data_IF_090179083809
#
_entry.id   IF_090179083809
#
_cell.length_a   1.000
_cell.length_b   1.000
_cell.length_c   1.000
_cell.angle_alpha   90.00
_cell.angle_beta   90.00
_cell.angle_gamma   90.00
#
_symmetry.space_group_name_H-M   'P 1'
#
loop_
_entity.id
_entity.type
_entity.pdbx_description
1 polymer ?
#
# COMPACT_ATOMS: atom_id res chain seq x y z
N UNK A 1 -32.43 33.68 -25.07
CA UNK A 1 -31.35 32.92 -25.54
C UNK A 1 -31.57 32.14 -23.77
N UNK A 2 -31.49 30.86 -24.34
CA UNK A 2 -31.91 29.43 -23.34
C UNK A 2 -30.16 29.27 -22.70
N UNK A 3 -30.31 29.88 -21.22
CA UNK A 3 -28.68 29.25 -20.90
C UNK A 3 -28.38 27.54 -20.43
N UNK A 4 -27.28 26.89 -20.77
CA UNK A 4 -27.25 25.56 -20.69
C UNK A 4 -27.10 25.10 -19.59
N UNK A 5 -27.73 24.08 -19.57
CA UNK A 5 -28.00 23.29 -18.33
C UNK A 5 -26.70 23.31 -17.62
N UNK A 6 -26.77 23.18 -16.05
CA UNK A 6 -24.95 23.29 -15.74
C UNK A 6 -24.37 21.55 -15.48
N UNK A 7 -25.53 20.92 -15.71
CA UNK A 7 -25.42 19.11 -15.76
C UNK A 7 -24.27 19.28 -17.51
N UNK A 8 -25.10 19.81 -18.25
CA UNK A 8 -23.97 20.01 -19.54
C UNK A 8 -22.54 20.89 -19.87
N UNK A 9 -22.89 21.57 -19.12
CA UNK A 9 -21.51 22.59 -18.61
C UNK A 9 -20.78 21.85 -17.63
N UNK A 10 -20.72 20.77 -17.03
CA UNK A 10 -19.98 20.23 -16.22
C UNK A 10 -19.46 18.93 -17.19
N UNK A 11 -20.41 18.47 -18.25
CA UNK A 11 -19.98 17.22 -18.58
C UNK A 11 -18.72 17.74 -20.02
N UNK A 12 -19.22 18.88 -20.40
CA UNK A 12 -18.30 20.13 -21.58
C UNK A 12 -16.62 20.19 -20.83
N UNK A 13 -16.74 20.53 -19.34
CA UNK A 13 -15.48 20.49 -18.76
C UNK A 13 -14.71 19.57 -18.47
N UNK A 14 -14.91 18.69 -18.17
CA UNK A 14 -14.94 17.28 -17.66
C UNK A 14 -14.30 16.49 -19.09
N UNK A 15 -14.89 16.81 -20.23
CA UNK A 15 -14.69 16.58 -21.75
C UNK A 15 -13.11 16.90 -22.02
N UNK A 16 -12.93 18.42 -21.61
CA UNK A 16 -11.94 19.36 -22.27
C UNK A 16 -10.59 19.84 -21.20
N UNK A 17 -10.68 19.66 -20.26
CA UNK A 17 -9.93 20.49 -18.76
C UNK A 17 -9.92 18.94 -17.58
N UNK A 18 -11.16 18.32 -17.60
CA UNK A 18 -10.98 17.23 -16.33
C UNK A 18 -9.40 16.37 -16.14
N UNK A 19 -8.60 15.58 -17.86
CA UNK A 19 -7.76 14.67 -17.17
C UNK A 19 -6.71 15.82 -17.14
N UNK A 20 -6.56 16.78 -17.95
CA UNK A 20 -4.90 17.79 -16.75
C UNK A 20 -5.15 18.15 -15.45
N UNK A 21 -6.50 18.40 -15.07
CA UNK A 21 -6.51 18.99 -13.76
C UNK A 21 -6.43 17.41 -12.55
N UNK A 22 -6.88 16.22 -13.09
CA UNK A 22 -6.99 15.02 -12.76
C UNK A 22 -5.17 15.23 -12.02
N UNK A 23 -4.48 15.20 -13.29
CA UNK A 23 -3.06 15.30 -13.29
C UNK A 23 -2.24 15.88 -12.60
N UNK A 24 -2.63 17.15 -12.47
CA UNK A 24 -2.34 18.44 -11.51
C UNK A 24 -2.48 18.00 -10.05
N UNK A 25 -3.60 17.23 -10.01
CA UNK A 25 -4.10 16.83 -8.43
C UNK A 25 -3.42 15.85 -7.89
N UNK A 26 -3.17 15.05 -8.94
CA UNK A 26 -2.49 13.71 -8.41
C UNK A 26 -1.27 14.14 -8.38
N UNK A 27 -0.36 14.76 -9.08
CA UNK A 27 0.92 15.00 -8.80
C UNK A 27 1.41 15.73 -7.27
N UNK A 28 0.40 16.39 -6.73
CA UNK A 28 0.31 17.44 -5.83
C UNK A 28 -0.32 16.40 -4.77
N UNK A 29 -1.30 15.79 -4.68
CA UNK A 29 -1.11 14.45 -3.53
C UNK A 29 0.18 13.52 -3.65
N UNK A 30 0.24 13.04 -4.79
CA UNK A 30 2.15 12.24 -4.96
C UNK A 30 2.75 13.13 -4.29
N UNK A 31 3.43 14.45 -4.17
CA UNK A 31 4.24 14.80 -3.83
C UNK A 31 4.04 15.34 -2.32
N UNK A 32 2.59 15.83 -1.54
CA UNK A 32 2.49 15.84 -0.27
C UNK A 32 1.66 14.84 0.35
N UNK A 33 1.41 13.77 -0.28
CA UNK A 33 0.88 12.77 1.02
C UNK A 33 1.79 11.32 0.75
N UNK A 34 2.14 11.13 -0.82
CA UNK A 34 2.98 9.88 -0.98
C UNK A 34 2.16 9.07 -1.41
N UNK A 35 0.84 9.66 -1.88
CA UNK A 35 -0.28 8.04 -2.72
C UNK A 35 -0.41 9.06 -4.59
N UNK A 36 -0.98 7.76 -4.43
CA UNK A 36 -1.13 7.47 -5.78
C UNK A 36 -0.43 7.34 -6.86
N UNK A 37 0.80 7.31 -6.95
CA UNK A 37 2.22 6.53 -7.54
C UNK A 37 1.27 5.93 -8.98
N UNK A 38 2.32 6.26 -9.72
CA UNK A 38 2.48 5.19 -10.70
C UNK A 38 3.07 4.01 -10.43
N UNK A 39 3.24 2.86 -10.25
CA UNK A 39 3.90 2.06 -9.38
C UNK A 39 4.47 1.15 -10.69
N UNK A 40 3.79 1.11 -11.90
CA UNK A 40 4.26 0.43 -13.16
C UNK A 40 4.38 -1.20 -12.44
N UNK A 41 4.17 -1.60 -11.09
CA UNK A 41 4.96 -3.05 -11.14
C UNK A 41 4.36 -4.07 -11.93
N UNK A 42 5.10 -5.04 -12.72
CA UNK A 42 4.63 -6.28 -13.14
C UNK A 42 4.01 -7.11 -12.85
N UNK A 43 3.29 -8.37 -13.59
CA UNK A 43 2.46 -9.33 -12.80
C UNK A 43 3.65 -10.18 -11.07
N UNK A 44 4.57 -10.36 -11.53
CA UNK A 44 5.54 -10.71 -10.52
C UNK A 44 5.34 -10.30 -9.22
N UNK A 45 5.90 -8.72 -9.57
CA UNK A 45 5.84 -7.87 -8.25
C UNK A 45 4.16 -7.62 -7.62
N UNK A 46 3.35 -7.78 -8.64
CA UNK A 46 2.21 -7.52 -7.56
C UNK A 46 1.91 -9.27 -6.78
N UNK A 47 2.56 -9.95 -7.27
CA UNK A 47 1.94 -11.11 -6.90
C UNK A 47 2.98 -11.16 -5.64
N UNK A 48 4.17 -10.67 -5.36
CA UNK A 48 4.84 -10.94 -4.15
C UNK A 48 4.22 -9.72 -3.59
N UNK A 49 3.94 -8.77 -3.34
CA UNK A 49 3.44 -7.44 -2.92
C UNK A 49 2.33 -8.49 -1.84
N UNK A 50 1.67 -9.32 -2.83
CA UNK A 50 0.39 -9.72 -1.67
C UNK A 50 0.43 -10.35 -1.21
N UNK A 51 1.42 -11.46 -1.62
CA UNK A 51 2.37 -12.17 -0.55
C UNK A 51 2.91 -11.99 0.56
N UNK A 52 3.40 -11.10 0.46
CA UNK A 52 3.72 -10.23 1.14
C UNK A 52 2.99 -9.31 2.45
N UNK A 53 1.99 -9.09 1.99
CA UNK A 53 0.70 -8.41 2.67
C UNK A 53 -0.32 -9.40 3.49
N UNK A 54 -0.38 -10.71 2.64
CA UNK A 54 -1.29 -11.84 3.08
C UNK A 54 -0.33 -12.36 4.44
N UNK A 55 1.02 -12.52 4.24
CA UNK A 55 1.43 -13.24 5.48
C UNK A 55 1.68 -12.13 7.03
N UNK A 56 1.38 -11.08 6.61
CA UNK A 56 1.43 -9.57 7.37
C UNK A 56 0.00 -9.91 8.12
N UNK A 57 -0.90 -9.98 7.10
CA UNK A 57 -2.15 -10.36 7.56
C UNK A 57 -2.48 -11.88 8.67
N UNK A 58 -1.98 -12.79 8.18
CA UNK A 58 -1.97 -14.08 8.81
C UNK A 58 -1.58 -13.89 10.12
N UNK A 59 -0.10 -13.06 10.22
CA UNK A 59 0.70 -12.69 11.47
C UNK A 59 -0.64 -11.96 12.58
N UNK A 60 -1.07 -11.00 12.02
CA UNK A 60 -1.91 -10.35 12.93
C UNK A 60 -2.90 -11.15 13.27
N UNK A 61 -3.53 -11.76 12.48
CA UNK A 61 -4.75 -12.74 12.59
C UNK A 61 -4.53 -13.72 13.52
N UNK A 62 -3.38 -14.22 13.62
CA UNK A 62 -2.64 -15.09 14.44
C UNK A 62 -2.95 -14.47 15.82
N UNK A 63 -1.95 -12.89 15.91
CA UNK A 63 -1.96 -13.16 17.17
C UNK A 63 -3.15 -12.03 17.61
N UNK A 64 -4.17 -11.67 16.79
CA UNK A 64 -5.85 -11.66 17.36
C UNK A 64 -6.56 -12.59 18.01
N UNK A 65 -6.28 -13.86 17.70
CA UNK A 65 -7.00 -15.22 18.07
C UNK A 65 -6.17 -15.62 20.00
N UNK A 66 -6.56 -16.63 20.07
CA UNK A 66 -6.15 -16.82 21.73
C UNK A 66 -4.76 -17.17 22.26
N UNK A 67 -3.89 -16.33 21.13
CA UNK A 67 -2.78 -16.61 20.80
C UNK A 67 -1.52 -16.49 22.08
N UNK A 68 -1.51 -17.41 22.99
CA UNK A 68 -0.63 -17.14 23.86
C UNK A 68 1.31 -16.95 23.72
N UNK A 69 1.62 -15.60 23.30
CA UNK A 69 2.79 -15.42 23.22
C UNK A 69 3.41 -13.97 24.55
N UNK A 70 4.36 -14.34 24.70
CA UNK A 70 4.96 -13.01 26.11
C UNK A 70 4.84 -11.69 25.04
N UNK A 71 4.51 -11.08 26.01
CA UNK A 71 4.52 -9.40 25.98
C UNK A 71 5.78 -9.00 24.94
N UNK A 72 6.79 -9.44 25.42
CA UNK A 72 7.71 -9.35 24.00
C UNK A 72 7.54 -9.80 23.19
N UNK A 73 7.48 -10.91 22.38
CA UNK A 73 7.55 -11.78 21.54
C UNK A 73 6.51 -10.95 20.38
N UNK A 74 4.91 -10.10 21.14
CA UNK A 74 4.33 -9.84 20.57
C UNK A 74 4.59 -8.46 19.93
N UNK A 75 5.61 -7.70 21.06
CA UNK A 75 5.72 -6.50 20.58
C UNK A 75 6.97 -6.94 19.23
N UNK A 76 7.40 -7.38 19.32
CA UNK A 76 8.61 -7.87 18.34
C UNK A 76 7.66 -7.86 17.13
N UNK A 77 6.82 -8.66 16.84
CA UNK A 77 6.02 -9.21 15.71
C UNK A 77 5.22 -8.03 15.31
N UNK A 78 4.60 -7.24 16.15
CA UNK A 78 3.75 -5.75 15.89
C UNK A 78 4.67 -4.95 15.16
N UNK A 79 5.97 -4.67 15.66
CA UNK A 79 6.72 -3.82 15.10
C UNK A 79 7.09 -4.00 13.72
N UNK A 80 7.45 -5.83 13.62
CA UNK A 80 8.48 -5.82 12.02
C UNK A 80 6.61 -5.72 10.82
N UNK A 81 5.42 -5.29 11.47
CA UNK A 81 4.63 -5.92 10.56
C UNK A 81 4.85 -4.35 9.66
N UNK A 82 4.62 -4.94 8.11
CA UNK A 82 4.71 -4.39 6.55
C UNK A 82 6.34 -3.58 6.51
N UNK A 83 6.90 -3.70 7.78
CA UNK A 83 8.69 -3.54 7.33
C UNK A 83 9.09 -3.84 6.14
N UNK A 84 10.23 -3.25 5.68
CA UNK A 84 10.66 -3.56 4.55
C UNK A 84 11.16 -4.89 4.74
N UNK A 85 11.61 -5.53 4.00
CA UNK A 85 12.41 -7.20 4.36
C UNK A 85 13.69 -7.01 4.51
N UNK A 86 14.54 -5.78 4.07
CA UNK A 86 15.77 -5.45 4.32
C UNK A 86 15.73 -4.77 6.08
N UNK A 87 14.89 -4.08 6.30
CA UNK A 87 14.55 -3.58 7.94
C UNK A 87 14.85 -4.81 8.69
N UNK A 88 13.82 -5.78 8.31
CA UNK A 88 13.79 -6.73 8.91
C UNK A 88 14.69 -7.81 9.26
N UNK A 89 15.61 -7.94 8.44
CA UNK A 89 17.08 -8.73 8.22
C UNK A 89 17.96 -8.10 8.69
N UNK A 90 17.96 -6.59 9.20
CA UNK A 90 19.03 -6.19 10.33
C UNK A 90 18.52 -5.86 11.69
N UNK A 91 17.14 -6.08 12.27
CA UNK A 91 16.21 -5.98 13.28
C UNK A 91 16.76 -7.68 13.71
N UNK A 92 16.36 -8.80 12.54
CA UNK A 92 16.37 -10.25 13.32
C UNK A 92 16.84 -10.59 12.35
N UNK A 93 18.54 -10.57 12.64
CA UNK A 93 19.66 -11.45 11.37
C UNK A 93 19.75 -13.10 12.39
N UNK A 94 18.89 -13.44 13.52
CA UNK A 94 19.02 -14.98 13.92
C UNK A 94 18.10 -15.64 12.83
N UNK A 95 16.97 -14.78 12.21
CA UNK A 95 16.03 -15.56 12.27
C UNK A 95 15.75 -16.18 10.57
N UNK A 96 17.00 -16.51 10.12
CA UNK A 96 17.20 -17.05 8.38
C UNK A 96 16.72 -18.38 8.91
N UNK A 97 15.65 -18.57 7.64
CA UNK A 97 15.03 -19.82 7.50
C UNK A 97 16.74 -20.43 6.58
N UNK A 98 16.99 -21.04 7.17
CA UNK A 98 17.71 -22.04 6.63
C UNK A 98 17.26 -22.75 5.46
N UNK A 99 16.99 -22.17 4.13
CA UNK A 99 16.55 -22.69 3.18
C UNK A 99 18.28 -23.62 2.32
N UNK A 100 18.41 -24.57 3.00
CA UNK A 100 19.61 -25.60 2.75
C UNK A 100 19.38 -25.80 1.20
N UNK A 101 20.16 -25.31 0.01
CA UNK A 101 20.17 -26.34 -0.67
C UNK A 101 20.52 -27.85 -0.49
#
# INVERSE_FOLDING_TARGET
>A
MSFPDHQELSKGWWKTRGSHWTSQLRNEVVKHRNIGHHWNFNTEQKNLLQTYHDANQLSLECLNSDCNVSRKVRQEIEDSLLLPIEVIEQQFPSQRRQETQ
#
